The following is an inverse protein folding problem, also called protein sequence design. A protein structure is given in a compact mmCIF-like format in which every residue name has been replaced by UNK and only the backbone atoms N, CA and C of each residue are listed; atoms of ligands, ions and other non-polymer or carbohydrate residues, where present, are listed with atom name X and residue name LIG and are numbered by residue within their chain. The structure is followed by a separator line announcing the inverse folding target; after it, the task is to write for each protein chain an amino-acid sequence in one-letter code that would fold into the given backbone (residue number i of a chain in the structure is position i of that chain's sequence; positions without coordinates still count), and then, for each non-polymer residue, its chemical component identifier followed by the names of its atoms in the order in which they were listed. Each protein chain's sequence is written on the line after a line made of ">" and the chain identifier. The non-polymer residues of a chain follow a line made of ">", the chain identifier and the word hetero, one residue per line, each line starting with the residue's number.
data_IF_972315725062
#
_entry.id   IF_972315725062
#
_cell.length_a   1.000
_cell.length_b   1.000
_cell.length_c   1.000
_cell.angle_alpha   90.00
_cell.angle_beta   90.00
_cell.angle_gamma   90.00
#
_symmetry.space_group_name_H-M   'P 1'
#
loop_
_entity.id
_entity.type
_entity.pdbx_description
1 polymer ?
#
# COMPACT_ATOMS: atom_id res chain seq x y z
N UNK A 1 19.38 -39.06 18.28
CA UNK A 1 19.66 -37.61 18.17
C UNK A 1 20.17 -36.67 19.72
N UNK A 2 20.77 -36.28 20.11
CA UNK A 2 20.98 -35.82 21.48
C UNK A 2 20.00 -34.62 21.94
N UNK A 3 19.54 -34.38 22.86
CA UNK A 3 18.92 -33.42 23.47
C UNK A 3 18.71 -32.13 23.42
N UNK A 4 20.11 -31.88 23.02
CA UNK A 4 20.87 -30.43 22.86
C UNK A 4 20.65 -30.62 21.12
N UNK A 5 20.73 -31.31 20.31
CA UNK A 5 20.92 -30.84 18.59
C UNK A 5 19.72 -30.75 18.44
N UNK A 6 18.41 -31.86 19.21
CA UNK A 6 17.23 -31.85 19.02
C UNK A 6 16.41 -29.83 19.26
N UNK A 7 17.00 -29.37 20.89
CA UNK A 7 16.84 -27.71 21.38
C UNK A 7 17.49 -27.20 20.50
N UNK A 8 18.15 -26.88 19.80
CA UNK A 8 18.98 -25.87 18.92
C UNK A 8 18.26 -26.18 17.76
N UNK A 9 18.01 -27.61 16.87
CA UNK A 9 17.05 -27.45 15.59
C UNK A 9 15.69 -27.11 15.92
N UNK A 10 15.21 -26.78 16.95
CA UNK A 10 13.83 -26.32 17.46
C UNK A 10 13.71 -24.79 17.52
N UNK A 11 14.40 -24.33 18.18
CA UNK A 11 15.22 -23.16 18.34
C UNK A 11 15.29 -22.62 17.03
N UNK A 12 16.24 -23.08 16.21
CA UNK A 12 16.30 -22.53 14.44
C UNK A 12 14.44 -22.28 13.67
N UNK A 13 13.91 -23.52 14.09
CA UNK A 13 12.98 -23.34 13.21
C UNK A 13 12.14 -22.58 13.70
N UNK A 14 12.16 -22.14 15.28
CA UNK A 14 11.19 -21.05 15.72
C UNK A 14 11.77 -19.78 14.81
N UNK A 15 12.52 -19.94 15.06
CA UNK A 15 13.62 -18.31 14.62
C UNK A 15 12.90 -18.28 12.60
N UNK A 16 13.28 -18.89 12.53
CA UNK A 16 12.93 -18.97 10.73
C UNK A 16 11.19 -19.28 10.39
N UNK A 17 10.39 -19.40 11.52
CA UNK A 17 8.71 -19.16 11.47
C UNK A 17 8.75 -20.39 10.83
N UNK A 18 9.22 -21.66 10.65
CA UNK A 18 8.65 -22.63 9.96
C UNK A 18 8.05 -23.99 11.12
N UNK A 19 8.60 -23.40 12.20
CA UNK A 19 8.00 -24.40 14.03
C UNK A 19 6.94 -23.36 14.54
N UNK A 20 5.68 -23.45 14.98
CA UNK A 20 5.28 -23.36 16.19
C UNK A 20 4.59 -24.25 17.26
N UNK A 21 5.53 -23.27 18.19
CA UNK A 21 5.31 -24.53 19.34
C UNK A 21 3.90 -24.31 20.25
N UNK A 22 3.24 -25.42 20.76
CA UNK A 22 2.10 -24.85 21.28
C UNK A 22 2.07 -25.71 22.69
N UNK A 23 1.72 -24.42 23.41
CA UNK A 23 1.45 -25.07 25.02
C UNK A 23 0.03 -24.79 25.47
N UNK A 24 -0.36 -25.95 26.37
CA UNK A 24 -1.00 -25.72 27.25
C UNK A 24 -1.43 -25.36 28.51
N UNK A 25 -2.20 -24.56 28.81
CA UNK A 25 -2.56 -24.01 29.90
C UNK A 25 -3.34 -23.69 30.81
N UNK A 26 -3.96 -23.04 32.12
CA UNK A 26 -4.84 -22.45 32.54
C UNK A 26 -4.09 -21.09 33.67
N UNK A 27 -4.69 -19.96 33.11
CA UNK A 27 -3.63 -18.64 33.37
C UNK A 27 -4.56 -18.98 35.23
N UNK A 28 -5.83 -19.25 35.35
CA UNK A 28 -6.85 -19.22 36.44
C UNK A 28 -5.73 -20.16 37.70
N UNK A 29 -5.45 -21.40 37.07
CA UNK A 29 -4.80 -22.52 37.90
C UNK A 29 -3.54 -21.96 37.98
N UNK A 30 -3.05 -21.27 37.34
CA UNK A 30 -1.14 -21.49 37.82
C UNK A 30 -0.54 -22.72 36.14
N UNK A 31 -1.19 -23.46 36.00
CA UNK A 31 -0.89 -24.42 35.66
C UNK A 31 -0.29 -23.98 33.65
N UNK A 32 0.96 -24.45 33.45
CA UNK A 32 1.21 -24.35 32.38
C UNK A 32 2.25 -22.78 31.94
N UNK A 33 2.09 -22.04 33.02
CA UNK A 33 3.12 -20.81 33.12
C UNK A 33 4.17 -21.15 32.82
N UNK A 34 5.20 -21.70 33.60
CA UNK A 34 6.46 -22.08 34.10
C UNK A 34 6.70 -22.45 32.67
N UNK A 35 6.94 -23.42 31.92
CA UNK A 35 6.91 -23.91 30.86
C UNK A 35 6.83 -23.13 29.76
N UNK A 36 5.83 -21.84 29.50
CA UNK A 36 5.80 -21.17 28.84
C UNK A 36 6.76 -20.02 28.83
N UNK A 37 7.45 -19.29 29.95
CA UNK A 37 8.02 -18.65 30.44
C UNK A 37 9.17 -19.05 30.02
N UNK A 38 9.91 -20.58 30.06
CA UNK A 38 11.05 -21.31 29.80
C UNK A 38 11.05 -21.13 28.44
N UNK A 39 9.77 -21.05 27.67
CA UNK A 39 10.00 -21.23 26.59
C UNK A 39 10.39 -20.11 25.34
N UNK A 40 9.45 -19.03 25.94
CA UNK A 40 9.64 -17.64 25.68
C UNK A 40 11.35 -17.30 26.05
N UNK A 41 12.06 -17.58 27.00
CA UNK A 41 13.19 -17.32 27.32
C UNK A 41 14.36 -18.25 26.64
N UNK A 42 13.91 -19.26 26.19
CA UNK A 42 14.48 -20.36 25.99
C UNK A 42 14.61 -20.40 23.89
N UNK A 43 13.50 -20.14 23.60
CA UNK A 43 13.10 -20.23 21.91
C UNK A 43 13.73 -18.88 21.68
N UNK A 44 13.32 -17.66 22.20
CA UNK A 44 13.81 -16.36 21.68
C UNK A 44 14.70 -16.10 22.09
N UNK A 45 16.22 -15.82 21.03
CA UNK A 45 17.20 -15.11 21.64
C UNK A 45 17.05 -13.59 21.36
N UNK A 46 17.67 -12.85 22.04
CA UNK A 46 17.59 -11.19 21.88
C UNK A 46 18.24 -11.06 20.26
N UNK A 47 18.06 -10.15 19.73
CA UNK A 47 18.92 -9.46 18.00
C UNK A 47 20.11 -9.13 18.76
N UNK A 48 20.80 -9.73 18.48
CA UNK A 48 22.23 -9.09 18.84
C UNK A 48 22.53 -8.01 17.56
N UNK A 49 23.31 -7.04 18.44
CA UNK A 49 23.77 -5.43 18.01
C UNK A 49 24.50 -6.40 16.26
N UNK A 50 24.10 -6.10 15.30
CA UNK A 50 25.14 -5.98 14.16
C UNK A 50 25.03 -5.11 13.67
N UNK A 51 27.04 -4.15 13.73
CA UNK A 51 27.00 -2.96 14.07
C UNK A 51 27.17 -3.08 12.36
N UNK A 52 27.04 -2.02 11.71
CA UNK A 52 27.83 -1.78 10.37
C UNK A 52 26.67 -1.76 9.34
N UNK A 53 25.47 -2.67 9.70
CA UNK A 53 24.32 -3.45 8.39
C UNK A 53 23.74 -1.62 7.99
N UNK A 54 23.32 -2.29 6.79
CA UNK A 54 22.55 -1.05 6.07
C UNK A 54 21.40 -1.14 6.72
N UNK A 55 20.56 0.31 6.86
CA UNK A 55 19.44 0.77 7.75
C UNK A 55 18.25 -0.12 6.65
N UNK A 56 17.55 -0.79 7.43
CA UNK A 56 16.52 -1.65 7.04
C UNK A 56 15.41 -1.65 8.43
N UNK A 57 14.61 -0.43 8.10
CA UNK A 57 13.23 -0.72 8.84
C UNK A 57 11.44 -0.72 8.28
N UNK A 58 10.43 -1.10 8.88
CA UNK A 58 9.05 -1.13 8.08
C UNK A 58 8.25 -0.57 8.86
N UNK A 59 7.53 0.20 8.60
CA UNK A 59 6.33 0.86 9.43
C UNK A 59 5.39 -0.13 9.23
N UNK A 60 4.77 -0.55 10.36
CA UNK A 60 3.87 -1.60 10.81
C UNK A 60 2.01 -1.01 11.56
N UNK A 61 2.26 0.20 12.20
CA UNK A 61 1.04 0.37 12.46
C UNK A 61 1.37 2.58 12.53
N UNK A 62 0.29 3.11 11.85
CA UNK A 62 -0.25 4.38 12.50
C UNK A 62 -1.07 4.66 13.12
N UNK A 63 -0.91 5.85 14.24
CA UNK A 63 -1.63 5.77 15.02
C UNK A 63 -2.11 7.51 15.33
N UNK A 64 -3.20 8.05 16.05
CA UNK A 64 -3.36 9.64 16.08
C UNK A 64 -3.61 9.61 17.72
N UNK A 65 -2.96 10.04 18.49
CA UNK A 65 -3.13 10.70 19.79
C UNK A 65 -4.34 11.35 19.78
N UNK A 66 -5.22 11.54 20.81
CA UNK A 66 -6.09 12.47 21.63
C UNK A 66 -6.61 13.87 21.17
N UNK A 67 -4.74 14.41 21.19
CA UNK A 67 -4.48 16.00 20.78
C UNK A 67 -4.25 15.57 19.07
N UNK A 68 -4.58 14.73 18.21
CA UNK A 68 -4.62 14.63 16.76
C UNK A 68 -3.45 14.83 16.39
N UNK A 69 -1.82 14.59 17.51
CA UNK A 69 -0.72 14.02 16.99
C UNK A 69 -0.61 12.77 16.27
N UNK A 70 0.11 12.58 14.97
CA UNK A 70 0.19 11.36 14.34
C UNK A 70 1.57 10.72 14.55
N UNK A 71 1.67 9.33 14.70
CA UNK A 71 2.31 8.51 15.11
C UNK A 71 2.79 7.47 14.23
N UNK A 72 4.08 7.33 13.84
CA UNK A 72 4.38 6.15 13.00
C UNK A 72 5.07 5.34 13.73
N UNK A 73 4.80 4.05 13.41
CA UNK A 73 5.71 3.29 14.16
C UNK A 73 6.48 2.15 13.39
N UNK A 74 7.72 2.24 13.27
CA UNK A 74 8.85 1.30 12.60
C UNK A 74 9.44 0.07 13.79
N UNK A 75 9.29 -0.75 12.81
CA UNK A 75 10.23 -1.97 13.64
C UNK A 75 11.33 -2.10 12.98
N UNK A 76 12.78 -1.84 13.42
CA UNK A 76 14.07 -2.19 12.85
C UNK A 76 14.46 -3.49 12.39
N UNK A 77 14.99 -3.58 11.26
CA UNK A 77 15.14 -5.24 10.81
C UNK A 77 17.03 -5.47 10.79
N UNK A 78 17.46 -3.97 10.63
CA UNK A 78 18.84 -4.15 10.72
C UNK A 78 18.90 -2.47 10.74
N UNK A 79 20.65 -2.73 10.89
CA UNK A 79 21.09 -1.35 11.06
C UNK A 79 20.72 -0.57 12.42
N UNK A 80 21.06 1.01 12.45
CA UNK A 80 20.80 1.75 13.10
C UNK A 80 20.62 2.90 12.83
N UNK A 81 19.65 3.57 13.42
CA UNK A 81 18.99 4.57 13.16
C UNK A 81 19.01 5.81 14.02
N UNK A 82 19.72 6.78 14.07
CA UNK A 82 20.03 8.19 14.89
C UNK A 82 19.35 9.13 14.28
N UNK A 83 18.80 10.16 15.54
CA UNK A 83 18.31 11.67 15.51
C UNK A 83 19.22 12.49 14.35
N UNK A 84 18.53 12.86 13.48
CA UNK A 84 19.26 14.34 12.64
C UNK A 84 19.44 12.77 10.80
N UNK A 85 19.58 11.88 11.25
CA UNK A 85 19.61 10.96 9.66
C UNK A 85 18.54 11.77 9.40
N UNK A 86 19.31 11.05 7.39
CA UNK A 86 18.27 11.40 6.32
C UNK A 86 17.92 10.12 5.82
N UNK A 87 17.25 9.65 5.54
CA UNK A 87 16.98 8.08 5.28
C UNK A 87 16.17 7.92 4.20
N UNK A 88 16.50 7.40 2.87
CA UNK A 88 15.64 6.87 1.83
C UNK A 88 14.29 6.46 2.39
N UNK A 89 13.24 7.05 1.56
CA UNK A 89 12.09 5.90 1.27
C UNK A 89 11.96 5.35 0.41
N UNK A 90 11.68 3.93 0.11
CA UNK A 90 11.58 3.26 -1.01
C UNK A 90 10.41 4.45 -2.33
N UNK A 91 11.19 4.39 -3.07
CA UNK A 91 10.44 4.78 -4.19
C UNK A 91 9.91 7.00 -3.89
N UNK A 92 10.62 7.25 -3.19
CA UNK A 92 10.09 8.67 -2.55
C UNK A 92 11.12 9.33 -1.84
N UNK A 93 10.55 10.24 -1.27
CA UNK A 93 11.66 11.53 -0.81
C UNK A 93 12.23 11.32 0.44
N UNK A 94 13.63 11.95 0.70
CA UNK A 94 14.26 11.36 1.66
C UNK A 94 13.64 11.81 2.92
N UNK A 95 13.25 11.23 3.72
CA UNK A 95 12.57 11.70 5.05
C UNK A 95 13.96 11.77 6.36
N UNK A 96 14.32 13.42 6.71
CA UNK A 96 14.95 13.93 7.81
C UNK A 96 14.32 13.31 9.57
N UNK A 97 14.91 12.66 10.32
CA UNK A 97 14.69 12.51 11.49
C UNK A 97 14.75 13.21 12.03
N UNK A 98 13.59 13.82 12.87
CA UNK A 98 14.08 15.47 13.83
C UNK A 98 13.33 14.59 15.40
N UNK A 99 12.69 13.70 15.49
CA UNK A 99 12.24 13.06 16.64
C UNK A 99 12.30 11.99 17.06
N UNK A 100 12.80 10.84 17.62
CA UNK A 100 12.23 9.89 17.93
C UNK A 100 12.61 9.39 19.49
N UNK A 101 11.38 8.56 19.23
CA UNK A 101 10.81 7.32 20.96
C UNK A 101 11.18 6.34 20.40
N UNK A 102 11.02 5.60 22.04
CA UNK A 102 11.22 3.97 21.84
C UNK A 102 10.30 3.69 23.27
N UNK A 103 9.55 2.60 22.83
CA UNK A 103 8.96 1.91 23.89
C UNK A 103 9.93 1.11 25.03
N UNK A 104 9.51 1.75 26.46
CA UNK A 104 10.98 0.83 27.23
C UNK A 104 9.97 0.91 28.71
N UNK A 105 10.40 -0.03 29.51
CA UNK A 105 9.19 -0.22 30.58
C UNK A 105 7.76 0.28 30.67
N UNK A 106 6.98 0.42 29.58
CA UNK A 106 5.18 0.53 29.54
C UNK A 106 5.66 1.98 29.25
N UNK A 107 6.18 2.45 29.15
CA UNK A 107 6.29 4.21 28.81
C UNK A 107 6.66 4.52 27.09
N UNK A 108 6.81 5.76 26.95
CA UNK A 108 7.18 5.94 25.26
C UNK A 108 8.65 7.12 25.71
N UNK A 109 9.39 6.48 25.62
CA UNK A 109 11.03 7.62 26.53
C UNK A 109 11.57 8.14 24.61
N UNK A 110 12.24 9.47 24.33
CA UNK A 110 12.77 9.94 23.88
C UNK A 110 14.32 9.33 23.75
N UNK A 111 14.62 8.83 22.77
CA UNK A 111 16.07 8.49 22.47
C UNK A 111 16.99 9.46 21.21
N UNK A 112 17.79 9.34 21.30
CA UNK A 112 18.82 9.75 19.84
C UNK A 112 19.14 8.86 18.91
N UNK A 113 19.08 7.49 19.17
CA UNK A 113 19.67 6.51 18.64
C UNK A 113 18.87 5.18 18.92
N UNK A 114 17.96 4.23 17.85
CA UNK A 114 17.29 3.09 17.88
C UNK A 114 18.61 2.29 17.05
N UNK A 115 18.58 1.01 17.85
CA UNK A 115 18.96 -0.67 17.29
C UNK A 115 18.13 -1.41 16.12
N UNK A 116 18.60 -2.16 15.89
CA UNK A 116 17.95 -3.27 15.14
C UNK A 116 17.50 -4.09 16.09
N UNK A 117 16.20 -4.22 16.19
CA UNK A 117 14.79 -5.35 16.90
C UNK A 117 14.16 -4.08 17.57
N UNK A 118 14.64 -3.03 17.76
CA UNK A 118 13.23 -2.11 18.43
C UNK A 118 12.57 -1.64 17.52
N UNK A 119 11.53 -1.42 18.43
CA UNK A 119 10.26 -0.37 17.54
C UNK A 119 10.43 1.24 18.32
N UNK A 120 10.83 1.74 17.08
CA UNK A 120 10.77 3.38 16.77
C UNK A 120 9.49 4.39 16.32
N UNK A 121 9.02 5.33 16.92
CA UNK A 121 8.12 5.95 16.70
C UNK A 121 7.99 7.44 16.49
N UNK A 122 8.15 8.06 15.44
CA UNK A 122 8.35 9.25 15.09
C UNK A 122 6.79 9.35 14.42
N UNK A 123 7.10 11.06 15.00
CA UNK A 123 6.10 11.75 14.26
C UNK A 123 6.79 12.24 12.96
N UNK A 124 5.66 11.94 11.73
CA UNK A 124 5.83 12.13 10.63
C UNK A 124 4.47 11.98 9.55
N UNK A 125 4.02 13.16 9.12
CA UNK A 125 2.54 12.91 8.07
C UNK A 125 3.07 12.92 6.12
N UNK A 126 4.25 12.62 6.25
CA UNK A 126 4.66 12.22 4.88
C UNK A 126 4.92 10.30 5.02
N UNK A 127 5.42 9.78 5.93
CA UNK A 127 5.39 8.42 6.51
C UNK A 127 4.35 7.67 6.20
N UNK A 128 4.15 6.64 5.41
CA UNK A 128 2.20 5.86 5.67
C UNK A 128 2.54 4.48 5.92
N UNK A 129 1.57 4.06 6.42
CA UNK A 129 1.90 2.27 6.88
C UNK A 129 2.38 1.12 5.70
N UNK A 130 3.13 0.29 5.96
CA UNK A 130 4.32 -0.19 4.95
C UNK A 130 4.97 0.21 4.47
N UNK A 131 5.31 1.50 4.43
CA UNK A 131 6.97 1.81 3.89
C UNK A 131 7.84 1.00 4.87
N UNK A 132 9.03 1.52 3.63
CA UNK A 132 10.04 0.79 4.38
C UNK A 132 11.12 2.04 4.47
N UNK A 133 11.68 2.22 5.03
CA UNK A 133 13.14 2.78 5.61
C UNK A 133 14.23 2.38 4.91
N UNK A 134 14.95 2.32 4.78
CA UNK A 134 16.68 2.31 3.88
C UNK A 134 16.76 1.15 2.49
N UNK A 135 17.19 -0.04 3.32
CA UNK A 135 16.95 -1.17 2.34
C UNK A 135 16.52 -2.00 2.57
N UNK A 136 15.71 -1.93 1.19
CA UNK A 136 14.26 -3.14 1.12
C UNK A 136 14.95 -4.20 1.24
N UNK A 137 15.77 -4.66 0.27
CA UNK A 137 16.26 -6.31 0.02
C UNK A 137 16.42 -7.04 1.80
N UNK A 138 17.04 -6.39 2.72
CA UNK A 138 16.71 -6.54 3.94
C UNK A 138 15.96 -7.38 5.12
N UNK A 139 14.30 -6.81 4.37
CA UNK A 139 13.09 -7.36 4.71
C UNK A 139 13.10 -8.90 4.64
N UNK A 140 12.17 -9.19 6.14
CA UNK A 140 11.96 -10.43 6.25
C UNK A 140 11.21 -11.17 5.18
N UNK A 141 11.37 -11.66 3.30
CA UNK A 141 10.53 -12.23 2.58
C UNK A 141 9.42 -12.88 2.77
N UNK A 142 9.01 -13.61 4.10
CA UNK A 142 8.01 -14.72 4.06
C UNK A 142 7.02 -13.83 4.77
N UNK A 143 7.02 -12.49 5.53
CA UNK A 143 6.26 -11.91 6.18
C UNK A 143 5.40 -10.64 5.34
N UNK A 144 5.84 -10.27 4.37
CA UNK A 144 5.04 -9.09 3.69
C UNK A 144 3.98 -10.10 2.75
N UNK A 145 2.69 -10.44 3.12
CA UNK A 145 1.66 -10.89 2.18
C UNK A 145 1.16 -9.34 1.92
N UNK A 146 0.82 -8.79 0.34
CA UNK A 146 0.54 -7.71 -0.27
C UNK A 146 -0.67 -7.88 0.88
N UNK A 147 -1.54 -6.53 1.07
CA UNK A 147 -3.10 -6.51 1.82
C UNK A 147 -3.76 -7.02 0.88
N UNK A 148 -4.92 -7.46 0.97
CA UNK A 148 -6.01 -7.62 -0.21
C UNK A 148 -6.50 -6.13 -0.67
N UNK A 149 -6.91 -6.48 -1.69
CA UNK A 149 -7.52 -4.88 -1.89
C UNK A 149 -9.17 -4.94 -1.75
N UNK A 150 -9.75 -3.11 -1.51
CA UNK A 150 -10.61 -3.32 -1.16
C UNK A 150 -12.01 -4.23 -1.96
N UNK A 151 -12.93 -4.75 -1.38
CA UNK A 151 -13.88 -5.49 -3.19
C UNK A 151 -15.18 -5.06 -2.59
N UNK A 152 -15.61 -3.95 -1.91
CA UNK A 152 -16.70 -3.12 -1.69
C UNK A 152 -16.42 -1.87 -1.17
N UNK A 153 -16.99 -0.98 -2.16
CA UNK A 153 -17.65 0.72 -1.98
C UNK A 153 -19.01 0.73 -1.75
N UNK A 154 -19.01 2.08 -1.11
CA UNK A 154 -20.27 2.54 -0.70
C UNK A 154 -20.06 4.25 -0.90
N UNK A 155 -20.62 5.06 -0.98
CA UNK A 155 -20.85 6.64 -0.65
C UNK A 155 -21.40 6.81 0.90
N UNK A 156 -20.79 7.69 1.31
CA UNK A 156 -20.94 8.24 3.03
C UNK A 156 -20.70 9.43 2.86
N UNK A 157 -21.60 10.36 3.46
CA UNK A 157 -21.80 11.42 4.14
C UNK A 157 -22.29 12.14 5.43
N UNK A 158 -22.17 13.06 5.96
CA UNK A 158 -22.64 13.34 7.11
C UNK A 158 -24.06 13.80 7.62
N UNK A 159 -24.78 13.60 8.47
CA UNK A 159 -26.24 13.93 8.44
C UNK A 159 -26.62 15.72 8.45
N UNK A 160 -25.24 16.38 8.75
CA UNK A 160 -25.61 17.83 8.54
C UNK A 160 -24.19 18.50 7.69
N UNK A 161 -24.46 18.61 6.44
CA UNK A 161 -23.36 19.09 5.53
C UNK A 161 -22.07 20.42 6.10
N UNK A 162 -22.77 20.59 6.87
CA UNK A 162 -21.66 22.03 7.98
C UNK A 162 -20.56 20.91 8.20
N UNK A 163 -20.47 19.26 8.67
CA UNK A 163 -19.63 18.98 9.21
C UNK A 163 -18.75 18.10 7.99
N UNK A 164 -18.63 18.23 6.67
CA UNK A 164 -18.24 17.64 5.73
C UNK A 164 -16.65 17.24 5.47
N UNK A 165 -16.00 18.62 6.05
CA UNK A 165 -15.13 18.62 6.40
C UNK A 165 -14.11 17.64 7.32
N UNK A 166 -15.21 17.68 8.43
CA UNK A 166 -14.56 17.37 9.93
C UNK A 166 -14.94 15.41 9.51
N UNK A 167 -16.04 15.40 8.79
CA UNK A 167 -15.96 13.53 8.16
C UNK A 167 -14.66 12.78 7.28
N UNK A 168 -14.09 14.15 6.34
CA UNK A 168 -13.45 13.66 5.36
C UNK A 168 -11.92 13.51 6.47
N UNK A 169 -11.87 14.23 7.44
CA UNK A 169 -10.98 14.13 8.10
C UNK A 169 -10.45 13.31 9.16
N UNK A 170 -11.78 12.90 9.30
CA UNK A 170 -12.15 11.55 10.28
C UNK A 170 -11.60 10.27 9.32
N UNK A 171 -12.62 10.18 8.25
CA UNK A 171 -12.01 9.24 7.12
C UNK A 171 -10.73 8.84 6.76
N UNK A 172 -10.03 10.17 6.54
CA UNK A 172 -8.40 10.15 6.18
C UNK A 172 -7.77 9.84 7.49
N UNK A 173 -7.83 10.00 8.77
CA UNK A 173 -7.14 9.32 9.34
C UNK A 173 -7.45 7.97 9.89
N UNK A 174 -9.12 7.45 9.72
CA UNK A 174 -9.28 6.17 9.94
C UNK A 174 -8.76 5.30 8.62
N UNK A 175 -8.45 6.06 7.10
CA UNK A 175 -7.80 5.32 6.21
C UNK A 175 -6.20 5.11 6.37
N UNK A 176 -5.87 5.97 6.98
CA UNK A 176 -4.43 6.23 6.90
C UNK A 176 -3.59 4.84 8.00
N UNK A 177 -4.64 4.65 8.88
CA UNK A 177 -4.22 3.74 10.44
C UNK A 177 -4.71 2.12 9.54
N UNK A 178 -5.62 1.63 8.88
CA UNK A 178 -5.98 0.54 8.15
C UNK A 178 -5.87 0.64 7.19
N UNK A 179 -4.79 -0.09 6.14
CA UNK A 179 -4.33 -0.39 4.61
C UNK A 179 -5.32 -1.21 3.71
N UNK A 180 -6.78 -1.63 4.57
CA UNK A 180 -8.08 -2.13 3.98
C UNK A 180 -8.89 -0.97 3.84
N UNK A 181 -8.61 -0.46 3.99
CA UNK A 181 -9.88 0.68 4.11
C UNK A 181 -9.14 2.37 3.42
N UNK A 182 -10.01 2.78 2.04
CA UNK A 182 -9.56 3.79 1.22
C UNK A 182 -11.14 4.94 1.16
N UNK A 183 -10.50 6.19 1.48
CA UNK A 183 -11.48 7.49 1.32
C UNK A 183 -10.60 8.17 -0.01
N UNK A 184 -11.90 8.36 -0.37
CA UNK A 184 -11.16 9.19 -2.32
C UNK A 184 -12.71 10.37 -1.89
N UNK A 185 -12.20 11.27 -2.60
CA UNK A 185 -13.29 12.34 -3.19
C UNK A 185 -13.56 11.91 -4.35
N UNK A 186 -14.65 12.04 -5.26
CA UNK A 186 -15.43 11.26 -6.73
C UNK A 186 -15.03 12.87 -7.30
N UNK A 187 -14.07 13.50 -8.17
CA UNK A 187 -14.09 14.69 -8.95
C UNK A 187 -15.18 15.21 -9.70
N UNK A 188 -16.26 14.09 -10.00
CA UNK A 188 -17.62 14.79 -10.56
C UNK A 188 -18.74 15.10 -9.80
N UNK A 189 -19.27 13.79 -8.88
CA UNK A 189 -19.76 14.16 -7.65
C UNK A 189 -19.92 15.09 -6.68
N UNK A 190 -18.28 14.75 -6.37
CA UNK A 190 -18.10 15.31 -4.82
C UNK A 190 -18.48 14.80 -3.93
N UNK A 191 -18.67 13.01 -4.28
CA UNK A 191 -19.13 12.16 -2.85
C UNK A 191 -18.29 11.73 -2.67
N UNK A 192 -17.91 11.22 -1.28
CA UNK A 192 -17.20 10.95 -0.36
C UNK A 192 -17.51 9.50 -0.90
N UNK A 193 -16.17 8.33 -1.19
CA UNK A 193 -16.01 7.07 -1.58
C UNK A 193 -15.49 6.75 -0.40
N UNK A 194 -16.02 5.28 0.19
CA UNK A 194 -15.04 4.60 1.44
C UNK A 194 -15.08 2.92 0.33
N UNK A 195 -14.05 2.96 -0.01
CA UNK A 195 -13.81 1.27 -0.31
C UNK A 195 -12.60 0.28 0.49
N UNK A 196 -13.48 -0.51 1.39
CA UNK A 196 -13.42 -1.64 2.36
C UNK A 196 -13.44 -2.83 1.94
N UNK A 197 -12.68 -3.88 2.63
CA UNK A 197 -12.88 -5.30 2.34
C UNK A 197 -14.27 -6.25 2.76
N UNK A 198 -14.98 -5.55 3.66
CA UNK A 198 -16.11 -6.25 3.98
C UNK A 198 -17.28 -5.48 5.24
N UNK A 199 -18.12 -5.87 5.31
CA UNK A 199 -19.25 -5.20 5.82
C UNK A 199 -19.62 -4.97 7.17
N UNK A 200 -18.71 -5.81 8.12
CA UNK A 200 -17.96 -5.91 9.36
C UNK A 200 -17.28 -4.06 9.62
N UNK A 201 -15.99 -4.70 8.79
CA UNK A 201 -15.08 -3.12 8.72
C UNK A 201 -15.82 -2.17 8.46
N UNK A 202 -17.28 -1.98 7.85
CA UNK A 202 -18.06 -0.58 7.53
C UNK A 202 -18.76 -0.58 8.49
N UNK A 203 -19.26 -1.32 9.27
CA UNK A 203 -19.71 -1.28 11.10
C UNK A 203 -19.10 -0.81 12.00
N UNK A 204 -17.68 -1.23 11.88
CA UNK A 204 -16.47 -0.72 12.72
C UNK A 204 -16.46 1.00 12.49
N UNK A 205 -16.04 1.25 11.28
CA UNK A 205 -15.91 2.60 10.89
C UNK A 205 -17.23 3.46 10.97
N UNK A 206 -18.26 3.02 11.16
CA UNK A 206 -19.59 3.56 11.49
C UNK A 206 -19.49 4.43 13.01
N UNK A 207 -19.12 2.78 13.76
CA UNK A 207 -19.22 3.29 14.99
C UNK A 207 -18.40 3.72 15.73
N UNK A 208 -16.80 4.04 15.51
CA UNK A 208 -15.53 4.66 15.55
C UNK A 208 -16.53 6.51 14.93
N UNK A 209 -16.75 6.36 13.71
CA UNK A 209 -17.10 8.22 13.47
C UNK A 209 -18.37 8.60 14.22
N UNK A 210 -19.05 7.87 15.03
CA UNK A 210 -20.32 8.36 16.11
C UNK A 210 -19.42 8.21 17.62
N UNK A 211 -18.58 7.42 17.84
CA UNK A 211 -18.08 7.44 19.10
C UNK A 211 -16.73 8.13 20.07
N UNK A 212 -16.00 7.89 18.63
CA UNK A 212 -14.52 9.22 19.04
C UNK A 212 -14.93 9.96 18.78
N UNK A 213 -15.39 10.26 16.91
CA UNK A 213 -15.48 11.83 16.41
C UNK A 213 -16.87 12.16 16.13
N UNK A 214 -18.04 11.96 17.04
CA UNK A 214 -18.83 12.30 17.08
C UNK A 214 -19.57 12.81 16.08
N UNK A 215 -20.02 12.25 15.14
CA UNK A 215 -20.17 12.42 13.45
C UNK A 215 -21.02 11.10 13.24
N UNK A 216 -22.29 11.90 12.48
CA UNK A 216 -23.59 11.03 12.61
C UNK A 216 -23.33 11.21 10.82
N UNK A 217 -23.40 9.78 10.03
CA UNK A 217 -23.43 9.56 9.02
C UNK A 217 -24.60 8.90 8.52
N UNK A 218 -24.57 9.33 7.34
CA UNK A 218 -25.40 7.91 5.90
C UNK A 218 -24.68 7.72 5.39
N UNK A 219 -25.15 6.29 5.41
CA UNK A 219 -24.07 5.37 4.27
C UNK A 219 -25.28 4.54 3.16
N UNK A 220 -24.67 4.65 1.93
CA UNK A 220 -25.48 4.23 0.82
C UNK A 220 -25.18 2.29 0.53
N UNK A 221 -26.04 1.62 0.57
CA UNK A 221 -25.71 0.26 0.02
C UNK A 221 -24.62 0.45 -0.58
N UNK A 222 -23.82 -0.59 -0.02
CA UNK A 222 -22.33 -1.09 -0.40
C UNK A 222 -22.72 -1.71 -1.92
N UNK A 223 -21.75 -1.41 -2.81
CA UNK A 223 -21.85 -1.87 -4.44
C UNK A 223 -20.18 -2.64 -4.05
N UNK A 224 -20.07 -3.69 -5.05
CA UNK A 224 -18.92 -4.54 -5.18
C UNK A 224 -18.19 -3.37 -6.34
N UNK A 225 -16.63 -3.46 -5.91
CA UNK A 225 -15.84 -2.89 -6.91
C UNK A 225 -15.39 -4.00 -7.97
N UNK A 226 -15.93 -3.60 -9.05
CA UNK A 226 -15.50 -4.22 -10.57
C UNK A 226 -13.87 -3.33 -11.17
N UNK A 227 -13.40 -4.57 -12.01
CA UNK A 227 -11.91 -4.10 -12.46
C UNK A 227 -12.37 -4.77 -13.84
N UNK A 228 -11.75 -3.95 -14.93
CA UNK A 228 -11.52 -3.88 -16.39
C UNK A 228 -10.36 -4.79 -16.76
N UNK A 229 -10.41 -5.72 -17.65
CA UNK A 229 -9.75 -6.18 -18.25
C UNK A 229 -9.41 -6.24 -19.75
N UNK A 230 -7.98 -6.23 -20.59
CA UNK A 230 -8.44 -5.96 -21.65
C UNK A 230 -8.29 -7.16 -22.77
N UNK A 231 -9.28 -7.44 -23.98
CA UNK A 231 -9.61 -8.90 -24.08
C UNK A 231 -8.38 -8.77 -24.90
N UNK A 232 -8.07 -8.52 -25.51
CA UNK A 232 -6.80 -8.92 -27.00
C UNK A 232 -6.17 -7.77 -27.26
N UNK A 233 -4.66 -7.97 -27.54
CA UNK A 233 -3.57 -6.99 -27.55
C UNK A 233 -4.30 -6.38 -29.24
N UNK A 234 -3.73 -5.06 -28.41
CA UNK A 234 -4.04 -3.71 -29.22
C UNK A 234 -3.34 -2.55 -29.44
N UNK A 235 -2.93 -1.65 -30.26
CA UNK A 235 -1.90 -0.24 -30.67
C UNK A 235 -2.77 0.30 -30.56
N UNK A 236 -2.60 1.82 -30.52
CA UNK A 236 -2.81 3.00 -31.35
C UNK A 236 -1.94 3.60 -30.91
N UNK A 237 -1.99 5.03 -32.03
CA UNK A 237 -0.89 6.01 -32.05
C UNK A 237 -1.52 7.56 -32.34
N UNK A 238 -1.28 8.51 -31.40
CA UNK A 238 -1.53 9.61 -32.04
C UNK A 238 -0.35 10.71 -32.43
N UNK A 239 -0.45 11.05 -33.52
CA UNK A 239 0.45 11.94 -33.83
C UNK A 239 0.01 13.70 -34.10
N UNK A 240 1.26 14.43 -33.57
CA UNK A 240 1.18 15.99 -33.30
C UNK A 240 1.02 16.38 -34.88
N UNK A 241 0.59 17.65 -34.84
CA UNK A 241 -0.38 17.90 -35.71
C UNK A 241 -1.53 17.93 -36.71
N UNK A 242 -1.35 16.37 -36.10
CA UNK A 242 -2.91 15.47 -36.80
C UNK A 242 -4.32 16.02 -36.03
N UNK A 243 -5.34 16.19 -36.43
CA UNK A 243 -6.13 16.12 -35.67
C UNK A 243 -6.93 14.91 -35.45
N UNK A 244 -8.09 14.93 -34.26
CA UNK A 244 -8.09 15.84 -33.17
C UNK A 244 -6.85 16.37 -31.97
N UNK A 245 -5.63 15.98 -32.41
CA UNK A 245 -4.68 15.90 -31.06
C UNK A 245 -4.32 17.59 -31.28
N UNK A 246 -4.96 18.38 -30.00
CA UNK A 246 -4.47 19.14 -28.89
C UNK A 246 -3.65 19.92 -28.84
N UNK A 247 -1.92 18.90 -28.99
CA UNK A 247 -1.24 18.45 -27.72
C UNK A 247 0.20 18.64 -29.06
N UNK A 248 1.02 18.96 -28.26
CA UNK A 248 2.90 19.17 -29.06
C UNK A 248 3.26 18.04 -28.38
N UNK A 249 2.77 16.94 -28.89
CA UNK A 249 3.48 15.45 -28.83
C UNK A 249 2.57 14.25 -29.39
N UNK A 250 3.71 13.40 -29.67
CA UNK A 250 3.18 12.07 -30.43
C UNK A 250 3.00 10.92 -29.29
N UNK A 251 2.05 9.77 -29.02
CA UNK A 251 2.85 8.76 -28.82
C UNK A 251 1.58 7.79 -29.22
N UNK A 252 2.45 6.70 -29.21
CA UNK A 252 2.34 5.20 -29.78
C UNK A 252 2.19 4.25 -28.54
N UNK A 253 1.35 3.17 -27.97
CA UNK A 253 0.88 2.87 -26.67
C UNK A 253 0.25 1.35 -27.18
N UNK A 254 0.76 0.38 -26.94
CA UNK A 254 0.16 -1.15 -27.05
C UNK A 254 -0.60 -1.88 -25.51
N UNK A 255 -1.35 -2.09 -25.82
CA UNK A 255 -2.20 -3.05 -24.18
C UNK A 255 -2.30 -4.66 -25.21
N UNK A 256 -1.64 -5.19 -23.89
CA UNK A 256 -1.42 -6.60 -24.08
C UNK A 256 -2.37 -7.56 -22.92
N UNK A 257 -3.27 -8.34 -23.02
CA UNK A 257 -4.04 -9.03 -21.90
C UNK A 257 -2.78 -9.85 -21.16
N UNK A 258 -2.80 -9.76 -19.88
CA UNK A 258 -1.78 -10.95 -18.95
C UNK A 258 -3.07 -11.63 -18.33
N UNK A 259 -2.41 -12.79 -17.86
CA UNK A 259 -3.00 -13.77 -16.93
C UNK A 259 -3.59 -12.89 -15.57
N UNK A 260 -5.01 -13.44 -15.04
CA UNK A 260 -5.22 -12.92 -14.05
C UNK A 260 -4.46 -12.97 -12.46
N UNK A 261 -4.64 -12.04 -11.94
CA UNK A 261 -4.01 -11.80 -10.76
C UNK A 261 -2.21 -10.93 -11.09
N UNK A 262 -1.69 -10.62 -12.33
CA UNK A 262 -0.57 -10.18 -12.84
C UNK A 262 -0.26 -8.88 -12.83
N UNK A 263 -2.13 -8.33 -12.63
CA UNK A 263 -1.80 -6.67 -12.37
C UNK A 263 -1.33 -5.89 -13.63
N UNK A 264 -0.42 -4.63 -13.53
CA UNK A 264 0.02 -4.13 -14.68
C UNK A 264 1.43 -3.67 -14.87
N UNK A 265 1.73 -3.95 -15.82
CA UNK A 265 3.26 -4.33 -16.50
C UNK A 265 3.46 -2.80 -17.13
N UNK A 266 4.51 -1.88 -16.90
CA UNK A 266 4.94 -0.91 -17.87
C UNK A 266 6.18 -1.52 -18.57
N UNK A 267 6.25 -0.82 -19.64
CA UNK A 267 7.93 -1.13 -20.55
C UNK A 267 7.98 0.35 -21.60
N UNK A 268 8.98 0.38 -21.67
CA UNK A 268 9.06 1.98 -22.76
C UNK A 268 10.35 1.06 -23.78
N UNK A 269 9.45 0.78 -25.06
CA UNK A 269 10.60 0.59 -25.76
C UNK A 269 11.54 1.89 -26.67
N UNK A 270 10.71 3.21 -26.14
CA UNK A 270 11.51 4.43 -26.32
C UNK A 270 12.78 4.68 -25.74
N UNK A 271 13.64 4.90 -26.80
CA UNK A 271 15.15 5.19 -26.12
C UNK A 271 15.61 6.45 -25.57
N UNK A 272 16.24 6.53 -24.20
CA UNK A 272 16.28 7.97 -23.71
C UNK A 272 17.22 9.01 -24.34
N UNK A 273 17.76 8.80 -25.45
CA UNK A 273 18.56 9.27 -26.11
C UNK A 273 17.62 10.21 -27.62
N UNK A 274 16.62 9.25 -27.50
CA UNK A 274 15.33 9.94 -28.70
C UNK A 274 14.48 10.86 -27.60
N UNK A 275 13.90 10.36 -26.50
CA UNK A 275 13.30 10.67 -26.17
C UNK A 275 13.59 10.67 -24.25
N UNK A 276 13.99 12.25 -23.79
CA UNK A 276 13.97 12.27 -22.71
C UNK A 276 13.56 11.81 -21.38
N UNK A 277 14.15 11.74 -19.95
CA UNK A 277 13.29 11.31 -19.01
C UNK A 277 12.05 11.74 -18.31
N UNK A 278 12.41 12.89 -18.86
CA UNK A 278 11.55 13.73 -18.40
C UNK A 278 9.81 13.84 -19.14
N UNK A 279 9.79 13.22 -20.27
CA UNK A 279 8.57 13.10 -20.92
C UNK A 279 8.63 11.65 -21.09
N UNK A 280 9.37 10.91 -20.88
CA UNK A 280 9.09 9.14 -20.53
C UNK A 280 8.28 9.18 -19.29
N UNK A 281 8.61 9.91 -18.35
CA UNK A 281 7.90 10.02 -17.26
C UNK A 281 6.26 10.33 -16.99
N UNK A 282 6.50 11.77 -18.01
CA UNK A 282 5.35 12.26 -18.13
C UNK A 282 3.99 10.84 -18.70
N UNK A 283 4.55 10.42 -19.95
CA UNK A 283 3.64 9.51 -20.61
C UNK A 283 3.39 8.40 -19.62
N UNK A 284 4.29 7.54 -18.37
CA UNK A 284 4.07 6.99 -17.48
C UNK A 284 2.73 7.35 -16.58
N UNK A 285 3.28 9.06 -16.15
CA UNK A 285 2.08 9.04 -15.27
C UNK A 285 0.81 8.95 -15.63
N UNK A 286 1.12 9.43 -17.35
CA UNK A 286 -0.61 9.85 -17.63
C UNK A 286 -1.08 8.20 -17.57
N UNK A 287 -0.31 7.41 -18.28
CA UNK A 287 -0.60 6.47 -18.43
C UNK A 287 -1.26 5.62 -17.19
N UNK A 288 -1.01 5.86 -16.18
CA UNK A 288 -1.37 5.63 -14.68
C UNK A 288 -2.21 6.43 -14.27
N UNK A 289 -3.23 7.37 -14.39
CA UNK A 289 -3.96 8.07 -14.44
C UNK A 289 -5.07 7.50 -15.77
N UNK A 290 -4.37 7.57 -16.55
CA UNK A 290 -6.15 6.54 -17.71
C UNK A 290 -6.02 5.42 -17.30
N UNK A 291 -5.22 4.40 -16.62
CA UNK A 291 -5.78 2.93 -15.99
C UNK A 291 -6.67 3.10 -14.70
N UNK A 292 -6.90 4.79 -14.06
CA UNK A 292 -8.04 4.44 -12.61
C UNK A 292 -9.22 4.61 -13.76
N UNK A 293 -9.67 4.78 -15.09
CA UNK A 293 -10.84 4.65 -15.73
C UNK A 293 -10.92 3.82 -16.56
N UNK A 294 -11.27 3.06 -17.15
CA UNK A 294 -11.46 2.35 -18.42
C UNK A 294 -12.45 2.50 -18.85
N UNK A 295 -13.36 1.69 -19.71
CA UNK A 295 -14.19 1.96 -20.80
C UNK A 295 -15.26 2.31 -20.05
N UNK A 296 -15.74 0.95 -19.25
CA UNK A 296 -17.09 1.17 -18.31
C UNK A 296 -16.80 2.18 -17.25
N UNK A 297 -15.73 2.58 -16.69
CA UNK A 297 -15.02 3.42 -15.15
C UNK A 297 -14.84 3.07 -14.37
N UNK A 298 -14.22 1.39 -14.61
CA UNK A 298 -13.44 0.63 -13.75
C UNK A 298 -12.27 0.85 -13.54
N UNK A 299 -11.16 0.52 -13.02
CA UNK A 299 -9.17 0.50 -12.74
C UNK A 299 -8.64 -0.60 -13.81
N UNK A 300 -7.97 -0.58 -14.76
CA UNK A 300 -7.60 -1.78 -15.53
C UNK A 300 -6.79 -1.95 -15.05
N UNK A 301 -7.10 -3.82 -15.08
CA UNK A 301 -5.76 -4.36 -14.67
C UNK A 301 -4.98 -5.96 -15.21
N UNK A 302 -4.35 -6.36 -14.58
CA UNK A 302 -3.89 -7.49 -15.20
C UNK A 302 -3.67 -7.29 -17.37
N UNK A 303 -2.52 -6.43 -17.64
CA UNK A 303 -2.33 -6.16 -18.56
C UNK A 303 -0.61 -5.62 -18.68
N UNK A 304 -0.47 -5.66 -19.70
CA UNK A 304 0.66 -5.12 -19.93
C UNK A 304 0.84 -3.91 -20.90
N UNK A 305 1.65 -2.83 -20.42
CA UNK A 305 1.31 -1.36 -21.47
C UNK A 305 2.58 -0.90 -21.91
N UNK A 306 3.01 -1.19 -23.27
CA UNK A 306 4.06 -0.42 -23.88
C UNK A 306 4.48 0.77 -24.64
N UNK A 307 4.66 1.65 -24.23
CA UNK A 307 5.16 2.74 -25.19
C UNK A 307 6.27 2.91 -26.09
N UNK A 308 5.60 2.48 -27.42
CA UNK A 308 6.43 2.13 -28.16
C UNK A 308 7.02 3.29 -29.12
N UNK A 309 6.60 4.52 -29.32
CA UNK A 309 6.31 5.23 -29.81
C UNK A 309 6.02 6.73 -29.39
N UNK A 310 7.07 8.12 -29.51
CA UNK A 310 6.92 9.15 -29.30
C UNK A 310 8.03 9.79 -29.95
N UNK A 311 7.07 11.13 -29.86
CA UNK A 311 8.16 12.24 -31.25
C UNK A 311 7.40 13.73 -30.22
N UNK A 312 8.76 14.44 -30.20
CA UNK A 312 8.25 16.17 -29.65
C UNK A 312 8.87 17.46 -30.54
N UNK A 313 8.38 17.96 -30.65
CA UNK A 313 9.26 19.34 -31.05
C UNK A 313 9.75 20.23 -30.59
N UNK A 314 11.15 20.58 -31.04
CA UNK A 314 12.20 21.62 -29.60
C UNK A 314 11.80 23.09 -30.15
N UNK A 315 11.23 23.98 -29.83
CA UNK A 315 11.37 23.86 -27.82
C UNK A 315 9.40 24.07 -28.00
N UNK A 316 9.09 23.65 -28.43
CA UNK A 316 7.25 23.97 -28.23
C UNK A 316 6.90 22.78 -27.24
N UNK A 317 6.89 21.27 -27.33
CA UNK A 317 7.13 20.43 -26.41
C UNK A 317 7.59 20.53 -25.09
N UNK A 318 5.68 20.26 -24.29
CA UNK A 318 6.16 19.93 -22.72
C UNK A 318 6.22 18.65 -22.52
N UNK A 319 6.60 18.74 -20.73
CA UNK A 319 6.13 16.94 -20.36
C UNK A 319 4.42 17.08 -20.22
N UNK A 320 3.70 18.58 -20.38
CA UNK A 320 2.57 18.46 -19.90
C UNK A 320 1.97 17.76 -21.02
N UNK A 321 2.37 18.42 -22.05
CA UNK A 321 1.66 17.49 -23.52
C UNK A 321 1.87 16.04 -23.53
N UNK A 322 2.62 15.51 -23.17
CA UNK A 322 2.55 13.97 -23.07
C UNK A 322 1.89 13.57 -21.92
N UNK A 323 1.66 13.99 -20.60
CA UNK A 323 0.55 13.83 -19.56
C UNK A 323 -0.32 13.76 -20.02
N UNK A 324 -0.77 14.66 -20.82
CA UNK A 324 -2.45 14.76 -21.13
C UNK A 324 -2.57 14.49 -22.04
N UNK A 325 -1.83 13.43 -23.35
CA UNK A 325 -2.38 13.06 -24.64
C UNK A 325 -2.21 11.54 -23.81
N UNK A 326 -1.33 10.75 -23.10
CA UNK A 326 -1.37 9.33 -22.98
C UNK A 326 -2.36 9.05 -22.77
N UNK A 327 -2.98 9.14 -21.74
CA UNK A 327 -4.45 8.76 -21.11
C UNK A 327 -5.39 8.49 -22.60
N UNK A 328 -5.55 9.47 -23.56
CA UNK A 328 -5.89 8.95 -24.68
C UNK A 328 -6.21 8.60 -25.67
N UNK A 329 -4.70 8.58 -25.49
CA UNK A 329 -4.54 7.14 -26.39
C UNK A 329 -4.16 5.81 -25.72
N UNK A 330 -4.27 5.68 -24.59
CA UNK A 330 -4.33 4.23 -23.88
C UNK A 330 -6.20 4.50 -23.68
N UNK A 331 -6.77 5.23 -23.80
CA UNK A 331 -8.35 5.00 -23.99
C UNK A 331 -8.93 4.40 -25.32
N UNK A 332 -8.08 5.05 -26.18
CA UNK A 332 -8.21 4.30 -27.43
C UNK A 332 -7.48 3.13 -27.87
N UNK A 333 -6.83 2.87 -27.37
CA UNK A 333 -6.04 1.46 -27.74
C UNK A 333 -6.80 0.41 -26.69
N UNK A 334 -7.93 0.90 -25.87
CA UNK A 334 -8.61 -0.37 -24.88
C UNK A 334 -9.85 -0.20 -25.90
N UNK A 335 -10.18 0.64 -26.33
CA UNK A 335 -11.53 0.69 -27.42
C UNK A 335 -11.01 -0.40 -28.34
N UNK A 336 -10.18 -0.32 -28.82
CA UNK A 336 -9.80 -1.47 -29.53
C UNK A 336 -9.53 -2.83 -29.78
N UNK A 337 -8.69 -2.54 -28.13
CA UNK A 337 -8.59 -4.32 -27.08
C UNK A 337 -10.00 -4.53 -27.21
N UNK A 338 -10.78 -3.93 -26.54
CA UNK A 338 -12.18 -4.32 -25.69
C UNK A 338 -11.51 -4.36 -24.36
N UNK A 339 -12.63 -4.34 -23.77
CA UNK A 339 -12.31 -4.69 -22.12
C UNK A 339 -13.63 -5.44 -21.63
N UNK A 340 -13.09 -6.62 -20.37
CA UNK A 340 -14.03 -7.63 -19.65
C UNK A 340 -14.16 -6.55 -18.22
N UNK A 341 -15.47 -6.83 -17.98
CA UNK A 341 -15.64 -6.45 -16.25
C UNK A 341 -15.37 -8.41 -15.47
N UNK A 342 -14.45 -7.40 -14.45
CA UNK A 342 -14.07 -8.12 -13.48
C UNK A 342 -14.93 -8.18 -11.94
N UNK A 343 -14.68 -9.24 -11.95
CA UNK A 343 -15.52 -9.01 -9.95
C UNK A 343 -14.89 -9.84 -9.14
N UNK A 344 -14.57 -9.26 -7.69
CA UNK A 344 -13.66 -10.15 -6.88
C UNK A 344 -14.22 -11.63 -6.22
N UNK A 345 -13.53 -12.81 -6.67
CA UNK A 345 -13.99 -13.88 -6.20
C UNK A 345 -13.36 -13.68 -4.83
N UNK A 346 -14.10 -14.70 -3.94
CA UNK A 346 -12.81 -15.15 -2.44
C UNK A 346 -13.02 -16.74 -2.73
N UNK A 347 -11.89 -17.30 -2.33
CA UNK A 347 -11.83 -18.69 -2.03
C UNK A 347 -11.75 -18.91 -0.19
N UNK A 348 -12.81 -19.69 0.19
CA UNK A 348 -12.83 -19.90 1.59
C UNK A 348 -12.71 -21.74 1.65
N UNK A 349 -12.30 -22.19 2.74
CA UNK A 349 -12.36 -23.42 3.38
C UNK A 349 -13.26 -23.38 4.88
N UNK A 350 -14.19 -23.93 4.81
CA UNK A 350 -15.35 -24.51 5.88
C UNK A 350 -15.04 -25.76 6.79
N UNK A 351 -14.65 -25.75 7.75
CA UNK A 351 -14.34 -26.84 8.72
C UNK A 351 -15.84 -26.98 9.55
N UNK A 352 -16.30 -27.71 9.09
CA UNK A 352 -17.88 -28.10 10.14
C UNK A 352 -17.67 -29.66 10.95
N UNK A 353 -18.26 -29.55 12.19
CA UNK A 353 -18.00 -30.72 12.51
C UNK A 353 -18.81 -32.04 12.22
N UNK A 354 -18.27 -33.39 11.91
CA UNK A 354 -19.27 -34.18 11.50
C UNK A 354 -19.97 -34.16 11.99
N UNK A 355 -21.64 -34.68 11.76
CA UNK A 355 -22.52 -35.16 12.25
C UNK A 355 -22.74 -36.42 13.22
#
# INVERSE_FOLDING_TARGET
>A
ISQEKLAREEQRRVQEASLFPVYHGSAKKGLGIQPLMDAVTGLFQPIGEQGGAALCGSVFKVEYTDCGQRRVYLRLYSGTLRLRDTVALAGREKLKITEMRIPSKGEIVRTDTAYQGEIVILPSDSVRLNDVLGDQTRLPRKRWREAPLPMLRTTIAPKTAAQRERLLDALTQLADTDPLLRCEVDSITHEIILSFLGRVQLEVVSALLSEKYKLETVVKEPTVIYMERPLKAASHTIHIEVPPNPFWASIGLSVTPLPLGSGVQYESRVSLGYLNQSFQNAVRDGIRYGLEQGLFGWNVTDCKICFEYGLYYSPVSTPADFRSLAPIVLEQALKESGTQLLEPYLSFILYAPQE
#
